data_IF_408924947414
#
_entry.id   IF_408924947414
#
_cell.length_a   1.000
_cell.length_b   1.000
_cell.length_c   1.000
_cell.angle_alpha   90.00
_cell.angle_beta   90.00
_cell.angle_gamma   90.00
#
_symmetry.space_group_name_H-M   'P 1'
#
loop_
_entity.id
_entity.type
_entity.pdbx_description
1 polymer ?
#
# COMPACT_ATOMS: atom_id res chain seq x y z
N UNK A 1 5.06 -27.49 23.24
CA UNK A 1 5.60 -25.84 22.48
C UNK A 1 4.56 -25.53 22.19
N UNK A 2 3.58 -24.94 22.42
CA UNK A 2 2.07 -24.16 21.81
C UNK A 2 2.53 -23.13 21.03
N UNK A 3 2.41 -23.61 19.48
CA UNK A 3 2.74 -22.56 18.28
C UNK A 3 1.20 -22.27 17.86
N UNK A 4 0.54 -21.83 18.96
CA UNK A 4 -0.43 -21.24 18.54
C UNK A 4 -0.84 -19.73 19.20
N UNK A 5 0.42 -18.97 18.95
CA UNK A 5 0.94 -17.79 18.20
C UNK A 5 0.00 -17.54 16.69
N UNK A 6 -1.24 -16.90 16.64
CA UNK A 6 -2.36 -17.17 15.71
C UNK A 6 -1.53 -16.05 14.57
N UNK A 7 -0.93 -16.67 13.99
CA UNK A 7 0.07 -16.11 12.43
C UNK A 7 -1.48 -14.84 11.42
N UNK A 8 -0.95 -13.88 12.11
CA UNK A 8 -1.44 -12.90 11.34
C UNK A 8 -1.06 -12.83 10.15
N UNK A 9 -2.00 -12.72 8.92
CA UNK A 9 -1.08 -12.78 7.71
C UNK A 9 -1.17 -11.20 7.31
N UNK A 10 0.02 -10.66 6.41
CA UNK A 10 0.32 -9.38 6.04
C UNK A 10 -0.32 -9.00 4.77
N UNK A 11 -1.53 -7.95 5.08
CA UNK A 11 -2.46 -7.43 3.87
C UNK A 11 -1.67 -6.29 3.72
N UNK A 12 -2.28 -6.19 2.13
CA UNK A 12 -1.41 -5.48 1.30
C UNK A 12 -2.52 -4.83 0.01
N UNK A 13 -2.83 -3.53 -0.34
CA UNK A 13 -3.41 -2.90 -1.26
C UNK A 13 -2.36 -2.19 -2.28
N UNK A 14 -3.14 -2.01 -3.61
CA UNK A 14 -2.51 -0.49 -4.35
C UNK A 14 -3.25 0.87 -3.90
N UNK A 15 -2.63 1.59 -3.06
CA UNK A 15 -2.50 3.10 -3.45
C UNK A 15 -2.12 3.83 -4.49
N UNK A 16 -3.57 4.24 -5.59
CA UNK A 16 -3.37 5.10 -6.46
C UNK A 16 -4.06 6.83 -6.21
N UNK A 17 -2.91 7.40 -6.15
CA UNK A 17 -3.27 9.35 -5.87
C UNK A 17 -3.52 9.59 -7.63
N UNK A 18 -3.83 10.85 -7.51
CA UNK A 18 -3.51 11.96 -8.70
C UNK A 18 -2.16 12.56 -9.05
N UNK A 19 -1.67 12.35 -9.94
CA UNK A 19 -0.32 12.67 -10.72
C UNK A 19 0.21 13.66 -9.74
N UNK A 20 -0.05 14.87 -9.50
CA UNK A 20 0.58 15.47 -8.74
C UNK A 20 0.72 15.32 -7.52
N UNK A 21 0.12 14.51 -6.49
CA UNK A 21 0.42 13.92 -5.20
C UNK A 21 1.38 12.97 -5.20
N UNK A 22 1.15 11.97 -6.44
CA UNK A 22 1.86 11.09 -6.66
C UNK A 22 3.27 11.14 -6.65
N UNK A 23 3.11 12.16 -7.55
CA UNK A 23 4.72 12.75 -7.99
C UNK A 23 5.42 13.17 -6.52
N UNK A 24 4.85 14.23 -5.76
CA UNK A 24 5.06 15.21 -4.43
C UNK A 24 5.36 13.89 -3.43
N UNK A 25 4.39 12.40 -3.39
CA UNK A 25 4.97 11.71 -2.07
C UNK A 25 6.30 10.60 -2.85
N UNK A 26 6.38 10.24 -3.85
CA UNK A 26 7.37 9.56 -4.51
C UNK A 26 8.58 10.13 -3.42
N UNK A 27 8.85 11.39 -4.50
CA UNK A 27 9.76 12.09 -4.08
C UNK A 27 10.39 12.26 -2.32
N UNK A 28 8.81 12.56 -1.61
CA UNK A 28 8.87 12.48 -0.16
C UNK A 28 9.83 10.95 0.09
N UNK A 29 9.10 10.02 -0.03
CA UNK A 29 9.77 8.45 -0.04
C UNK A 29 10.75 7.88 -0.11
N UNK A 30 11.71 8.63 -1.85
CA UNK A 30 13.18 8.36 -1.62
C UNK A 30 14.04 8.94 -1.31
N UNK A 31 13.40 10.32 -0.83
CA UNK A 31 14.80 11.77 -0.16
C UNK A 31 14.75 11.76 1.45
N UNK A 32 13.79 11.69 1.73
CA UNK A 32 13.43 12.10 3.36
C UNK A 32 11.99 11.06 3.91
N UNK A 33 12.15 9.41 4.01
CA UNK A 33 11.27 8.49 4.39
C UNK A 33 11.06 8.69 5.75
N UNK A 34 11.57 8.96 6.22
CA UNK A 34 11.50 9.52 7.53
C UNK A 34 9.82 10.54 8.18
N UNK A 35 9.84 10.92 7.14
CA UNK A 35 8.80 12.62 6.89
C UNK A 35 7.34 11.76 6.51
N UNK A 36 7.67 10.73 6.12
CA UNK A 36 6.21 10.17 5.68
C UNK A 36 5.00 9.64 6.58
N UNK A 37 5.63 8.96 7.89
CA UNK A 37 5.10 8.99 9.02
C UNK A 37 4.02 10.57 9.38
N UNK A 38 4.65 10.90 9.36
CA UNK A 38 3.66 12.77 9.68
C UNK A 38 2.82 13.35 8.56
N UNK A 39 3.20 13.05 7.41
CA UNK A 39 2.76 13.86 5.94
C UNK A 39 1.32 12.69 5.29
N UNK A 40 1.40 11.60 5.76
CA UNK A 40 0.54 10.63 5.09
C UNK A 40 -0.01 9.72 6.37
N UNK A 41 -1.71 9.21 5.87
CA UNK A 41 -2.73 9.44 6.59
C UNK A 41 -3.73 8.64 5.60
N UNK A 42 -3.86 7.25 6.22
CA UNK A 42 -5.14 6.72 5.32
C UNK A 42 -5.70 5.61 6.23
N UNK A 43 -7.00 5.78 5.87
CA UNK A 43 -8.09 5.34 6.71
C UNK A 43 -8.76 4.35 5.10
N UNK A 44 -9.12 3.24 5.60
CA UNK A 44 -9.85 2.02 4.76
C UNK A 44 -11.43 2.07 5.58
N UNK A 45 -12.13 1.94 4.60
CA UNK A 45 -13.50 1.26 5.02
C UNK A 45 -13.97 0.50 4.18
N UNK A 46 -13.85 -0.98 4.49
CA UNK A 46 -13.48 -2.17 3.40
C UNK A 46 -15.45 -2.33 3.35
N UNK A 47 -16.31 -2.44 4.52
CA UNK A 47 -17.56 -2.46 4.06
C UNK A 47 -18.26 -1.66 3.32
N UNK A 48 -17.65 -0.46 3.13
CA UNK A 48 -18.74 0.98 2.37
C UNK A 48 -17.40 1.00 1.11
N UNK A 49 -16.69 -0.01 0.73
CA UNK A 49 -15.37 0.28 0.11
C UNK A 49 -15.04 1.77 -0.06
N UNK A 50 -14.78 2.49 0.47
CA UNK A 50 -14.44 3.76 0.75
C UNK A 50 -12.80 3.91 1.35
N UNK A 51 -11.88 4.96 1.23
CA UNK A 51 -11.39 5.52 1.67
C UNK A 51 -10.59 6.72 1.58
N UNK A 52 -9.99 7.48 3.04
CA UNK A 52 -9.74 8.76 2.81
C UNK A 52 -8.25 9.10 3.09
N UNK A 53 -7.77 9.56 1.46
CA UNK A 53 -6.23 9.74 2.09
C UNK A 53 -6.12 10.98 2.87
N UNK A 54 -5.14 11.70 4.01
CA UNK A 54 -4.68 12.84 4.00
C UNK A 54 -3.09 12.90 3.49
N UNK A 55 -2.92 13.71 2.51
CA UNK A 55 -1.49 13.81 2.31
C UNK A 55 -0.96 15.43 2.26
N UNK A 56 -0.18 15.64 3.36
CA UNK A 56 0.14 16.64 3.53
C UNK A 56 -1.17 17.68 3.78
N UNK A 57 -0.95 18.81 3.42
CA UNK A 57 -2.78 19.48 3.63
C UNK A 57 -4.08 19.39 2.14
N UNK A 58 -3.75 18.17 1.39
CA UNK A 58 -4.60 17.60 0.47
C UNK A 58 -5.50 16.37 1.26
N UNK A 59 -6.80 16.85 1.17
CA UNK A 59 -7.39 15.35 1.58
C UNK A 59 -7.93 15.01 0.01
N UNK A 60 -7.90 13.41 0.29
CA UNK A 60 -8.50 12.62 -1.03
C UNK A 60 -9.18 11.88 -0.46
N UNK A 61 -10.76 11.88 -1.33
CA UNK A 61 -11.89 10.74 -1.06
C UNK A 61 -11.03 9.65 -2.36
N UNK A 62 -11.41 8.53 -1.64
CA UNK A 62 -11.17 7.17 -3.16
C UNK A 62 -12.31 6.12 -2.47
N UNK A 63 -12.26 5.41 -3.57
CA UNK A 63 -12.69 3.92 -3.47
C UNK A 63 -12.16 2.70 -3.50
N UNK A 64 -12.48 1.85 -2.57
CA UNK A 64 -11.85 0.69 -2.78
C UNK A 64 -12.52 -0.14 -3.90
N UNK A 65 -11.63 -0.11 -5.07
CA UNK A 65 -12.05 -1.68 -6.08
C UNK A 65 -11.30 -2.59 -6.02
N UNK A 66 -11.96 -3.50 -5.99
CA UNK A 66 -11.19 -5.06 -6.67
C UNK A 66 -10.76 -5.03 -8.05
N UNK A 67 -9.64 -5.74 -7.83
CA UNK A 67 -8.95 -5.42 -9.35
C UNK A 67 -8.91 -6.75 -10.08
N UNK A 68 -9.34 -6.98 -11.26
CA UNK A 68 -9.65 -8.40 -12.42
C UNK A 68 -8.62 -9.06 -11.93
N UNK A 69 -7.71 -9.45 -11.52
CA UNK A 69 -6.52 -10.50 -11.45
C UNK A 69 -6.06 -10.28 -9.92
N UNK A 70 -5.52 -10.97 -9.25
CA UNK A 70 -4.80 -11.55 -8.18
C UNK A 70 -3.13 -11.43 -8.59
N UNK A 71 -2.63 -9.85 -7.90
CA UNK A 71 -1.21 -9.49 -8.22
C UNK A 71 -0.35 -10.54 -6.92
N UNK A 72 0.56 -11.17 -6.86
CA UNK A 72 1.00 -11.64 -5.76
C UNK A 72 2.68 -10.57 -5.58
N UNK A 73 3.03 -10.46 -4.49
CA UNK A 73 4.07 -9.56 -3.83
C UNK A 73 5.29 -10.64 -3.66
N UNK A 74 6.20 -10.12 -3.79
CA UNK A 74 7.36 -10.94 -3.51
C UNK A 74 8.73 -10.07 -2.99
N UNK A 75 9.37 -10.67 -2.03
CA UNK A 75 10.60 -10.16 -1.83
C UNK A 75 11.52 -11.04 -2.02
N UNK A 76 12.60 -10.47 -2.45
CA UNK A 76 14.26 -10.80 -2.59
C UNK A 76 15.29 -10.41 -1.24
N UNK A 77 16.00 -11.65 -0.40
CA UNK A 77 16.63 -10.93 0.28
C UNK A 77 17.98 -10.70 -0.14
N UNK A 78 18.53 -11.43 -1.53
CA UNK A 78 20.27 -12.05 -1.92
C UNK A 78 20.22 -10.31 -2.90
N UNK A 79 21.09 -9.37 -2.53
CA UNK A 79 21.31 -8.57 -3.20
C UNK A 79 21.52 -8.62 -4.35
N UNK A 80 22.67 -9.69 -4.81
CA UNK A 80 23.36 -10.35 -5.68
C UNK A 80 22.54 -11.34 -6.72
N UNK A 81 21.35 -11.79 -6.25
CA UNK A 81 20.77 -12.58 -7.04
C UNK A 81 18.82 -12.44 -6.91
N UNK A 82 18.82 -11.59 -7.97
CA UNK A 82 16.98 -11.09 -7.88
C UNK A 82 16.18 -12.82 -8.63
N UNK A 83 16.73 -13.67 -9.12
CA UNK A 83 16.03 -14.77 -9.47
C UNK A 83 15.04 -15.86 -8.24
N UNK A 84 15.80 -15.55 -7.16
CA UNK A 84 15.05 -16.29 -5.98
C UNK A 84 14.17 -15.16 -5.39
N UNK A 85 12.77 -15.89 -5.54
CA UNK A 85 11.54 -14.66 -4.84
C UNK A 85 10.86 -15.33 -3.58
N UNK A 86 10.40 -14.43 -2.77
CA UNK A 86 9.99 -15.34 -1.25
C UNK A 86 8.31 -14.38 -1.58
N UNK A 87 7.36 -15.55 -1.85
CA UNK A 87 5.82 -14.33 -1.40
C UNK A 87 5.84 -14.15 -0.25
N UNK A 88 4.97 -12.89 -0.44
CA UNK A 88 4.70 -11.99 0.76
C UNK A 88 3.04 -12.05 0.73
N UNK A 89 2.44 -11.66 0.52
CA UNK A 89 0.83 -11.59 0.22
C UNK A 89 0.08 -11.31 -0.85
N UNK A 90 -0.95 -11.60 -0.75
CA UNK A 90 -1.53 -11.69 -1.98
C UNK A 90 -2.26 -10.41 -2.10
N UNK A 91 -2.56 -9.31 -3.35
CA UNK A 91 -3.13 -8.40 -3.60
C UNK A 91 -4.25 -8.25 -4.72
N UNK A 92 -5.81 -8.32 -4.24
CA UNK A 92 -6.52 -7.94 -5.30
C UNK A 92 -7.36 -6.72 -4.63
N UNK A 93 -6.97 -5.61 -4.22
CA UNK A 93 -7.99 -4.19 -4.25
C UNK A 93 -6.59 -3.13 -4.32
N UNK A 94 -7.36 -1.93 -5.17
CA UNK A 94 -6.71 -0.90 -5.30
C UNK A 94 -7.96 0.06 -4.29
N UNK A 95 -7.05 1.40 -3.61
CA UNK A 95 -7.59 2.48 -2.88
C UNK A 95 -7.27 3.33 -4.36
N UNK A 96 -8.31 3.69 -4.73
CA UNK A 96 -8.49 4.88 -5.90
C UNK A 96 -9.00 6.03 -5.59
N UNK A 97 -7.93 7.55 -5.88
CA UNK A 97 -8.14 8.02 -5.28
C UNK A 97 -7.94 9.29 -6.63
N UNK A 98 -8.05 9.11 -7.70
CA UNK A 98 -7.17 9.51 -9.13
C UNK A 98 -8.35 10.41 -9.52
N UNK A 99 -10.08 10.43 -9.06
CA UNK A 99 -11.04 11.30 -9.31
C UNK A 99 -11.80 11.84 -8.41
#
# INVERSE_FOLDING_TARGET
>A
MDFDDKIELEEQFILRLPPAEATKLREILQNKPEKIKKLLKISVNTDENKGYVCFAKTKLHGTLKKLPTIIETYKTNICHDKSTLFKTADICQMLDCGY
#
